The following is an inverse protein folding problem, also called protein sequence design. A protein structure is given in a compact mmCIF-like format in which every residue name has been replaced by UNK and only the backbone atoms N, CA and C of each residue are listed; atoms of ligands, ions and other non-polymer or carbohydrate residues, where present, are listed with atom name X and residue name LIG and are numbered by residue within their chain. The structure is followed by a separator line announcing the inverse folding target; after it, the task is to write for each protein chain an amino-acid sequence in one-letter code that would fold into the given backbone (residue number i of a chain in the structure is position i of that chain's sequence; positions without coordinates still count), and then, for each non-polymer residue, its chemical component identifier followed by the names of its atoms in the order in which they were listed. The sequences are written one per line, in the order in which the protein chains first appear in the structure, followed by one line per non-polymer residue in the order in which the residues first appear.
data_IF_515197241862
#
_entry.id   IF_515197241862
#
_cell.length_a   1.000
_cell.length_b   1.000
_cell.length_c   1.000
_cell.angle_alpha   90.00
_cell.angle_beta   90.00
_cell.angle_gamma   90.00
#
_symmetry.space_group_name_H-M   'P 1'
#
loop_
_entity.id
_entity.type
_entity.pdbx_description
1 polymer ?
#
# COMPACT_ATOMS: atom_id res chain seq x y z
N UNK A 1 30.93 16.90 8.07
CA UNK A 1 31.68 15.82 7.69
C UNK A 1 31.81 14.38 8.70
N UNK A 2 31.88 15.17 10.27
CA UNK A 2 32.18 13.65 11.10
C UNK A 2 30.13 13.17 11.42
N UNK A 3 29.71 14.67 11.24
CA UNK A 3 27.93 14.29 11.53
C UNK A 3 27.41 13.55 10.74
N UNK A 4 27.72 13.99 9.42
CA UNK A 4 27.25 12.70 8.30
C UNK A 4 27.44 11.34 8.11
N UNK A 5 28.59 11.05 8.31
CA UNK A 5 29.28 9.53 8.39
C UNK A 5 28.24 8.95 9.79
N UNK A 6 28.55 9.51 10.88
CA UNK A 6 27.85 9.02 12.11
C UNK A 6 26.20 8.87 11.76
N UNK A 7 25.38 9.68 11.02
CA UNK A 7 24.19 9.39 10.83
C UNK A 7 24.27 8.64 9.63
N UNK A 8 24.64 8.75 8.58
CA UNK A 8 24.82 7.40 7.51
C UNK A 8 24.63 6.24 7.83
N UNK A 9 26.03 5.75 9.25
CA UNK A 9 25.76 4.55 10.22
C UNK A 9 24.39 3.51 10.52
N UNK A 10 24.42 4.82 11.39
CA UNK A 10 22.63 5.07 12.24
C UNK A 10 21.77 4.77 11.35
N UNK A 11 21.95 5.11 10.14
CA UNK A 11 20.56 5.26 8.96
C UNK A 11 20.98 3.59 8.51
N UNK A 12 22.32 3.00 7.98
CA UNK A 12 22.43 1.30 7.37
C UNK A 12 21.70 0.51 8.71
N UNK A 13 22.25 0.41 9.96
CA UNK A 13 21.59 0.00 11.02
C UNK A 13 19.81 0.36 10.80
N UNK A 14 19.09 1.50 10.70
CA UNK A 14 18.36 1.34 11.19
C UNK A 14 17.61 0.75 9.76
N UNK A 15 17.88 0.82 8.43
CA UNK A 15 17.53 0.05 7.43
C UNK A 15 17.40 -1.43 7.21
N UNK A 16 18.41 -1.94 8.08
CA UNK A 16 18.66 -3.44 8.27
C UNK A 16 17.42 -3.76 9.26
N UNK A 17 16.40 -3.01 9.99
CA UNK A 17 16.09 -3.34 11.13
C UNK A 17 14.17 -2.97 10.88
N UNK A 18 14.10 -2.06 9.66
CA UNK A 18 13.24 -1.72 8.73
C UNK A 18 12.53 -2.61 7.86
N UNK A 19 13.79 -3.45 6.96
CA UNK A 19 13.71 -4.53 6.55
C UNK A 19 13.66 -5.51 7.11
N UNK A 20 13.54 -5.84 7.92
CA UNK A 20 13.60 -7.33 9.04
C UNK A 20 11.69 -7.20 9.30
N UNK A 21 11.48 -5.80 9.23
CA UNK A 21 9.92 -6.38 9.89
C UNK A 21 8.92 -6.73 8.88
N UNK A 22 7.91 -7.33 9.39
CA UNK A 22 7.24 -7.70 8.55
C UNK A 22 5.75 -7.42 8.87
N UNK A 23 4.61 -7.47 8.06
CA UNK A 23 3.10 -7.34 8.30
C UNK A 23 2.78 -8.61 8.80
N UNK A 24 1.88 -8.41 9.64
CA UNK A 24 0.89 -8.84 10.39
C UNK A 24 -0.48 -9.05 9.43
N UNK A 25 -0.69 -10.06 8.90
CA UNK A 25 -1.70 -10.59 8.33
C UNK A 25 -3.19 -10.15 9.20
N UNK A 26 -3.91 -9.69 8.67
CA UNK A 26 -5.22 -9.15 9.26
C UNK A 26 -6.32 -9.76 9.09
N UNK A 27 -6.63 -9.14 7.75
CA UNK A 27 -8.02 -9.65 6.87
C UNK A 27 -8.82 -8.78 5.79
N UNK A 28 -9.93 -8.92 5.75
CA UNK A 28 -10.29 -8.25 4.63
C UNK A 28 -10.35 -7.02 4.79
N UNK A 29 -10.19 -6.16 3.58
CA UNK A 29 -10.30 -4.61 3.88
C UNK A 29 -12.12 -3.95 4.14
N UNK A 30 -12.84 -4.81 3.87
CA UNK A 30 -14.01 -4.41 4.06
C UNK A 30 -14.74 -5.05 4.72
N UNK A 31 -14.82 -5.44 6.14
CA UNK A 31 -14.79 -5.74 7.28
C UNK A 31 -14.33 -4.66 8.09
N UNK A 32 -15.69 -3.84 8.20
CA UNK A 32 -15.33 -2.59 9.13
C UNK A 32 -14.86 -3.00 10.45
N UNK A 33 -15.34 -4.07 11.11
CA UNK A 33 -14.97 -4.42 12.51
C UNK A 33 -13.45 -4.76 12.95
N UNK A 34 -12.97 -5.83 11.47
CA UNK A 34 -11.28 -5.89 11.38
C UNK A 34 -10.25 -4.25 11.16
N UNK A 35 -11.41 -3.61 10.63
CA UNK A 35 -10.69 -2.60 10.66
C UNK A 35 -10.73 -1.78 11.56
N UNK A 36 -11.53 -1.77 12.23
CA UNK A 36 -11.94 -1.01 13.72
C UNK A 36 -11.06 -0.76 14.71
N UNK A 37 -10.51 -2.13 15.09
CA UNK A 37 -9.84 -2.77 15.79
C UNK A 37 -8.31 -2.06 15.58
N UNK A 38 -7.63 -1.93 14.72
CA UNK A 38 -6.24 -1.38 14.31
C UNK A 38 -6.33 0.10 14.29
N UNK A 39 -7.09 0.90 15.72
CA UNK A 39 -6.88 2.25 16.00
C UNK A 39 -5.39 2.36 16.61
N UNK A 40 -4.32 2.31 15.73
CA UNK A 40 -3.21 2.69 16.59
C UNK A 40 -2.10 3.69 15.17
N UNK A 41 -1.44 4.05 15.78
CA UNK A 41 -0.12 4.39 14.97
C UNK A 41 0.48 3.12 13.82
N UNK A 42 0.41 3.28 12.67
CA UNK A 42 1.74 1.93 11.93
C UNK A 42 1.61 2.18 10.81
N UNK A 43 1.76 1.20 9.95
CA UNK A 43 2.10 0.96 8.57
C UNK A 43 1.09 0.06 8.05
N UNK A 44 0.37 0.27 6.68
CA UNK A 44 -0.29 -0.59 6.26
C UNK A 44 -0.11 -1.04 5.18
N UNK A 45 -0.46 -2.41 4.30
CA UNK A 45 -0.25 -2.63 2.76
C UNK A 45 -1.78 -2.93 2.99
N UNK A 46 -2.34 -2.79 1.60
CA UNK A 46 -3.30 -3.22 1.04
C UNK A 46 -2.76 -4.22 -0.21
N UNK A 47 -3.76 -5.14 -0.46
CA UNK A 47 -3.63 -6.22 -1.21
C UNK A 47 -4.90 -6.24 -2.28
N UNK A 48 -4.84 -7.08 -3.13
CA UNK A 48 -5.86 -7.74 -4.50
C UNK A 48 -5.79 -8.88 -4.58
N UNK A 49 -6.53 -9.53 -4.58
CA UNK A 49 -6.89 -11.46 -4.84
C UNK A 49 -6.63 -11.17 -6.37
N UNK A 50 -5.81 -12.11 -6.97
CA UNK A 50 -5.89 -12.16 -8.25
C UNK A 50 -5.74 -14.02 -8.81
N UNK A 51 -6.55 -14.96 -7.99
CA UNK A 51 -7.36 -15.85 -7.68
C UNK A 51 -8.61 -16.16 -8.38
N UNK A 52 -8.59 -17.00 -9.26
CA UNK A 52 -10.05 -17.15 -10.18
C UNK A 52 -10.48 -15.57 -11.07
N UNK A 53 -9.19 -14.78 -11.43
CA UNK A 53 -8.95 -13.60 -11.91
C UNK A 53 -9.57 -14.01 -13.13
N UNK A 54 -9.04 -15.03 -14.37
CA UNK A 54 -9.38 -15.49 -15.19
C UNK A 54 -7.98 -15.24 -16.04
N UNK A 55 -7.05 -14.49 -15.74
CA UNK A 55 -6.47 -14.04 -16.17
C UNK A 55 -4.53 -15.23 -16.38
N UNK A 56 -3.99 -15.25 -17.39
CA UNK A 56 -3.19 -16.77 -17.63
C UNK A 56 -1.95 -15.94 -17.07
N UNK A 57 -1.53 -14.75 -17.63
CA UNK A 57 -0.27 -14.26 -17.57
C UNK A 57 -0.41 -12.98 -16.34
N UNK A 58 0.83 -12.19 -15.70
CA UNK A 58 0.76 -11.63 -15.24
C UNK A 58 0.53 -9.92 -15.84
N UNK A 59 0.92 -9.61 -17.04
CA UNK A 59 0.82 -8.89 -17.93
C UNK A 59 -0.70 -8.56 -18.31
N UNK A 60 -1.04 -9.46 -18.31
CA UNK A 60 -2.33 -9.32 -18.90
C UNK A 60 -3.50 -8.46 -17.69
N UNK A 61 -2.69 -9.50 -16.71
CA UNK A 61 -3.70 -8.48 -15.41
C UNK A 61 -3.39 -7.32 -14.93
N UNK A 62 -1.89 -7.30 -14.98
CA UNK A 62 -1.26 -5.86 -14.85
C UNK A 62 -1.95 -4.52 -15.79
N UNK A 63 -1.92 -4.88 -16.93
CA UNK A 63 -3.04 -4.04 -17.83
C UNK A 63 -4.30 -3.62 -17.45
N UNK A 64 -4.80 -5.07 -17.19
CA UNK A 64 -6.33 -4.94 -16.87
C UNK A 64 -6.51 -4.32 -15.69
N UNK A 65 -5.60 -4.21 -14.79
CA UNK A 65 -5.57 -3.50 -13.26
C UNK A 65 -5.63 -2.13 -13.75
N UNK A 66 -4.35 -1.75 -14.71
CA UNK A 66 -4.40 -0.18 -15.03
C UNK A 66 -5.40 0.40 -15.99
N UNK A 67 -6.00 -0.21 -17.12
CA UNK A 67 -7.38 0.19 -17.29
C UNK A 67 -8.21 0.41 -16.58
N UNK A 68 -8.81 -0.96 -15.60
CA UNK A 68 -9.80 -0.09 -14.60
C UNK A 68 -9.53 0.73 -13.36
N UNK A 69 -8.09 1.04 -12.85
CA UNK A 69 -7.84 1.68 -12.14
C UNK A 69 -7.87 3.49 -12.67
N UNK A 70 -7.23 3.53 -14.30
CA UNK A 70 -7.39 4.93 -14.73
C UNK A 70 -8.25 4.89 -15.59
N UNK A 71 -9.78 4.73 -15.80
CA UNK A 71 -10.94 4.95 -16.27
C UNK A 71 -11.16 6.32 -16.35
N UNK A 72 -10.97 6.75 -16.91
CA UNK A 72 -11.91 8.27 -18.18
C UNK A 72 -12.56 9.13 -16.48
N UNK A 73 -13.21 8.39 -15.55
CA UNK A 73 -14.18 9.11 -15.08
C UNK A 73 -12.79 9.43 -13.42
N UNK A 74 -12.25 8.54 -13.42
CA UNK A 74 -11.01 8.60 -12.12
C UNK A 74 -10.15 9.62 -13.14
N UNK A 75 -9.45 9.95 -13.83
CA UNK A 75 -8.77 11.22 -14.44
C UNK A 75 -8.84 12.16 -14.07
N UNK A 76 -7.53 13.18 -13.55
CA UNK A 76 -7.50 14.46 -13.11
C UNK A 76 -8.31 14.16 -11.38
N UNK A 77 -8.25 13.24 -10.71
CA UNK A 77 -8.80 12.93 -9.52
C UNK A 77 -7.88 12.65 -8.58
N UNK A 78 -7.56 13.38 -7.60
CA UNK A 78 -6.54 13.36 -6.97
C UNK A 78 -7.01 12.13 -5.75
N UNK A 79 -6.04 10.63 -6.51
CA UNK A 79 -6.23 9.54 -6.29
C UNK A 79 -4.40 9.03 -6.64
N UNK A 80 -4.33 7.68 -5.86
CA UNK A 80 -3.15 7.27 -6.36
C UNK A 80 -3.18 6.40 -7.98
N UNK A 81 -1.74 6.42 -8.69
CA UNK A 81 -1.66 6.34 -9.31
C UNK A 81 -0.71 4.87 -9.77
N UNK A 82 -0.49 3.78 -10.93
CA UNK A 82 -0.17 2.86 -11.15
C UNK A 82 1.48 3.77 -11.17
N UNK A 83 2.67 2.99 -10.77
CA UNK A 83 4.03 2.99 -10.27
C UNK A 83 4.74 2.44 -11.05
N UNK A 84 4.99 3.21 -12.70
CA UNK A 84 5.98 2.42 -13.20
C UNK A 84 7.08 1.44 -12.82
N UNK A 85 7.96 2.47 -11.86
CA UNK A 85 8.81 1.32 -11.32
C UNK A 85 8.45 0.46 -10.84
N UNK A 86 7.54 -0.06 -10.16
CA UNK A 86 7.11 -0.80 -9.06
C UNK A 86 6.25 -1.90 -9.95
N UNK A 87 5.40 -1.53 -11.19
CA UNK A 87 5.01 -2.40 -12.15
C UNK A 87 6.37 -3.11 -12.73
N UNK A 88 7.57 -2.38 -13.45
CA UNK A 88 8.60 -3.27 -13.78
C UNK A 88 9.32 -4.44 -13.09
N UNK A 89 9.28 -3.76 -11.83
CA UNK A 89 10.04 -4.64 -10.50
C UNK A 89 9.21 -6.01 -10.62
N UNK A 90 7.75 -6.06 -10.86
CA UNK A 90 6.98 -7.43 -11.08
C UNK A 90 6.91 -7.55 -12.42
N UNK A 91 6.90 -7.41 -13.31
CA UNK A 91 7.28 -7.87 -14.50
C UNK A 91 8.53 -8.56 -14.67
N UNK A 92 9.47 -8.14 -14.01
CA UNK A 92 10.60 -8.76 -14.26
C UNK A 92 11.15 -9.84 -13.50
N UNK A 93 10.19 -9.94 -12.37
CA UNK A 93 10.20 -11.60 -11.00
C UNK A 93 9.18 -12.35 -12.08
N UNK A 94 8.37 -12.09 -13.14
CA UNK A 94 7.53 -12.68 -14.07
C UNK A 94 6.32 -13.69 -13.51
N UNK A 95 5.95 -13.04 -12.09
CA UNK A 95 4.68 -13.80 -11.01
C UNK A 95 4.06 -13.18 -10.83
N UNK A 96 2.65 -13.82 -10.93
CA UNK A 96 1.18 -13.01 -11.42
C UNK A 96 1.35 -13.81 -9.31
N UNK A 97 1.22 -13.37 -8.29
CA UNK A 97 1.00 -13.66 -6.74
C UNK A 97 -0.23 -13.47 -7.07
N UNK A 98 -0.59 -14.76 -5.72
CA UNK A 98 -2.55 -15.02 -5.43
C UNK A 98 -2.93 -13.35 -4.75
N UNK A 99 -1.83 -12.92 -4.48
CA UNK A 99 -2.43 -11.58 -3.47
C UNK A 99 -1.09 -10.46 -4.39
N UNK A 100 -1.72 -9.35 -4.80
CA UNK A 100 -0.79 -7.97 -5.46
C UNK A 100 -0.90 -7.15 -4.44
N UNK A 101 0.62 -6.84 -4.39
CA UNK A 101 0.41 -5.50 -3.41
C UNK A 101 -0.22 -4.13 -4.24
N UNK A 102 -1.45 -3.74 -3.33
CA UNK A 102 -1.24 -2.39 -4.26
C UNK A 102 -1.05 -1.30 -3.55
N UNK A 103 -1.12 -1.19 -2.61
CA UNK A 103 -0.84 -0.10 -1.63
C UNK A 103 -0.25 0.02 -0.82
N UNK A 104 0.92 0.80 -0.07
CA UNK A 104 1.20 0.80 1.31
C UNK A 104 1.13 2.12 1.94
N UNK A 105 0.83 2.46 3.19
CA UNK A 105 0.86 3.70 3.62
C UNK A 105 0.93 3.55 5.19
N UNK A 106 1.33 4.88 5.74
CA UNK A 106 1.25 5.40 7.27
C UNK A 106 0.50 6.33 7.83
N UNK A 107 0.05 5.66 8.84
CA UNK A 107 -1.30 6.67 9.96
C UNK A 107 -0.62 6.42 11.26
N UNK A 108 -1.40 7.53 11.69
CA UNK A 108 -1.24 7.84 13.44
C UNK A 108 -2.39 7.12 13.30
N UNK A 109 -3.67 6.90 12.79
CA UNK A 109 -4.45 6.16 12.62
C UNK A 109 -4.79 5.06 11.37
N UNK A 110 -4.57 4.07 11.67
CA UNK A 110 -4.37 2.79 10.19
C UNK A 110 -5.78 2.45 10.49
N UNK A 111 -7.04 2.66 11.34
CA UNK A 111 -7.80 2.09 11.02
C UNK A 111 -8.75 3.58 10.31
N UNK A 112 -8.73 4.50 10.30
CA UNK A 112 -9.58 5.77 9.97
C UNK A 112 -8.57 5.75 8.32
N UNK A 113 -7.32 5.59 8.39
CA UNK A 113 -6.81 5.56 6.95
C UNK A 113 -6.96 4.45 5.93
N UNK A 114 -7.43 3.55 6.62
CA UNK A 114 -8.05 2.24 5.72
C UNK A 114 -9.13 2.74 5.23
N UNK A 115 -10.30 2.85 6.37
CA UNK A 115 -11.66 3.49 6.03
C UNK A 115 -11.67 4.51 4.90
N UNK A 116 -10.59 5.50 5.59
CA UNK A 116 -10.67 6.31 3.76
C UNK A 116 -10.08 5.85 2.25
N UNK A 117 -9.40 5.24 2.82
CA UNK A 117 -9.04 4.05 1.23
C UNK A 117 -10.50 3.83 0.49
N UNK A 118 -11.42 3.52 1.33
CA UNK A 118 -12.44 2.63 1.12
C UNK A 118 -13.30 3.63 0.34
N UNK A 119 -13.79 4.03 1.78
CA UNK A 119 -15.44 5.27 1.23
C UNK A 119 -14.82 6.41 1.55
N UNK A 120 -14.13 6.70 0.88
CA UNK A 120 -13.53 8.34 0.48
C UNK A 120 -14.29 8.82 -0.77
N UNK A 121 -14.96 9.70 -0.95
CA UNK A 121 -15.53 9.81 -2.59
C UNK A 121 -14.65 10.53 -3.69
N UNK A 122 -14.47 10.69 -4.60
CA UNK A 122 -13.52 11.18 -5.65
C UNK A 122 -13.23 12.57 -5.27
N UNK A 123 -13.91 13.51 -5.30
CA UNK A 123 -13.97 14.70 -4.77
C UNK A 123 -13.20 15.20 -4.05
N UNK A 124 -13.21 14.22 -3.09
CA UNK A 124 -12.00 14.87 -1.68
C UNK A 124 -10.29 14.86 -2.22
N UNK A 125 -9.87 15.97 -1.82
CA UNK A 125 -8.64 16.36 -1.77
C UNK A 125 -7.79 14.90 -1.26
N UNK A 126 -7.55 14.26 -1.18
CA UNK A 126 -6.34 12.73 -0.86
C UNK A 126 -6.00 11.88 -1.61
N UNK A 127 -4.76 11.72 -1.38
CA UNK A 127 -4.53 10.15 -2.28
C UNK A 127 -5.12 9.07 -1.41
N UNK A 128 -5.81 8.96 -1.06
CA UNK A 128 -6.61 7.83 -0.91
C UNK A 128 -7.47 7.17 -2.01
N UNK A 129 -6.97 5.56 -2.06
CA UNK A 129 -7.43 4.73 -3.35
C UNK A 129 -9.34 4.73 -3.59
N UNK A 130 -10.15 5.28 -2.86
CA UNK A 130 -11.75 5.84 -3.10
C UNK A 130 -12.15 4.32 -3.77
N UNK A 131 -12.32 3.04 -3.05
CA UNK A 131 -12.59 1.87 -3.60
C UNK A 131 -14.23 2.08 -3.72
N UNK A 132 -15.22 2.34 -2.85
CA UNK A 132 -16.30 2.55 -3.71
C UNK A 132 -16.97 3.07 -4.45
N UNK A 133 -16.11 4.39 -5.08
CA UNK A 133 -16.25 4.78 -6.31
C UNK A 133 -15.60 4.26 -7.17
N UNK A 134 -15.01 3.26 -7.02
CA UNK A 134 -14.20 2.28 -8.18
C UNK A 134 -15.31 1.03 -8.36
N UNK A 135 -16.54 1.37 -8.89
CA UNK A 135 -17.37 0.06 -9.24
C UNK A 135 -16.72 -1.24 -9.75
N UNK A 136 -15.54 -0.96 -10.54
CA UNK A 136 -14.83 -2.87 -10.92
C UNK A 136 -13.96 -3.23 -10.21
N UNK A 137 -13.77 -2.18 -9.29
CA UNK A 137 -12.11 -2.38 -8.05
C UNK A 137 -13.17 -2.98 -6.53
N UNK A 138 -14.01 -2.29 -6.25
CA UNK A 138 -14.55 -2.57 -5.10
C UNK A 138 -14.89 -4.11 -4.85
N UNK A 139 -15.68 -4.74 -5.99
CA UNK A 139 -16.21 -6.20 -6.11
C UNK A 139 -15.06 -6.99 -5.82
N UNK A 140 -14.09 -6.73 -6.23
CA UNK A 140 -12.83 -7.83 -5.76
C UNK A 140 -12.24 -7.65 -4.53
N UNK A 141 -11.66 -8.89 -4.55
CA UNK A 141 -11.43 -9.65 -2.60
C UNK A 141 -10.24 -8.48 -2.22
N UNK A 142 -10.34 -7.73 -1.32
CA UNK A 142 -9.12 -6.83 -0.96
C UNK A 142 -8.72 -7.16 0.47
N UNK A 143 -7.76 -7.21 0.82
CA UNK A 143 -7.26 -7.83 2.11
C UNK A 143 -6.24 -6.38 2.24
N UNK A 144 -5.88 -6.58 4.05
CA UNK A 144 -4.72 -5.91 4.36
C UNK A 144 -3.87 -6.55 5.66
N UNK A 145 -3.04 -6.09 5.99
CA UNK A 145 -1.69 -6.25 6.50
C UNK A 145 -1.41 -4.89 7.33
N UNK A 146 -0.80 -5.39 8.56
CA UNK A 146 -0.55 -4.42 9.33
C UNK A 146 1.18 -4.31 9.99
N UNK A 147 1.68 -3.42 10.52
CA UNK A 147 3.01 -3.06 11.43
C UNK A 147 2.29 -2.12 12.17
N UNK A 148 2.32 -2.52 13.77
CA UNK A 148 1.96 -1.61 14.76
C UNK A 148 2.89 -1.51 15.36
N UNK A 149 2.99 0.33 15.42
CA UNK A 149 3.87 1.24 15.67
C UNK A 149 3.50 1.38 17.21
N UNK A 150 2.44 1.30 17.51
CA UNK A 150 2.13 2.00 19.57
C UNK A 150 3.46 1.93 20.00
N UNK A 151 3.41 2.86 20.82
CA UNK A 151 4.73 3.25 21.56
C UNK A 151 6.05 3.50 21.23
N UNK A 152 6.15 3.80 19.83
CA UNK A 152 6.88 4.30 18.78
C UNK A 152 6.99 5.97 19.13
N UNK A 153 7.71 6.37 20.55
CA UNK A 153 7.92 7.84 20.45
C UNK A 153 8.25 8.92 19.40
N UNK A 154 9.61 8.50 18.46
CA UNK A 154 9.57 9.25 17.14
C UNK A 154 9.05 8.93 16.01
N UNK A 155 7.71 8.71 15.97
CA UNK A 155 6.96 8.36 14.65
C UNK A 155 7.08 8.96 13.36
N UNK A 156 7.04 10.34 13.66
CA UNK A 156 7.48 11.32 12.58
C UNK A 156 8.66 10.64 11.83
N UNK A 157 9.73 10.40 12.62
CA UNK A 157 11.33 9.80 11.87
C UNK A 157 11.12 8.78 11.67
N UNK A 158 10.98 7.80 12.28
CA UNK A 158 10.67 6.32 12.21
C UNK A 158 9.55 5.63 11.14
N UNK A 159 8.31 6.08 10.79
CA UNK A 159 7.53 5.61 10.34
C UNK A 159 7.74 5.49 8.92
N UNK A 160 8.38 6.63 7.99
CA UNK A 160 8.59 7.27 6.82
C UNK A 160 9.56 6.00 6.14
N UNK A 161 10.73 5.78 6.82
CA UNK A 161 11.73 5.18 6.72
C UNK A 161 11.29 3.52 6.93
N UNK A 162 10.45 2.97 7.86
CA UNK A 162 9.93 1.72 7.26
C UNK A 162 8.67 1.70 6.36
N UNK A 163 7.95 2.71 6.12
CA UNK A 163 7.09 2.84 5.25
C UNK A 163 7.72 2.61 3.41
N UNK A 164 9.19 3.45 3.45
CA UNK A 164 10.14 3.27 2.36
C UNK A 164 10.50 1.91 2.49
N UNK A 165 11.49 1.67 3.52
CA UNK A 165 11.91 0.22 3.25
C UNK A 165 10.73 -0.82 3.04
N UNK A 166 9.38 -0.88 3.42
CA UNK A 166 8.31 -1.91 3.10
C UNK A 166 7.79 -1.61 1.15
N UNK A 167 8.02 -0.17 1.26
CA UNK A 167 7.78 0.18 -0.65
C UNK A 167 8.94 -0.34 -1.54
N UNK A 168 10.37 -0.63 -1.30
CA UNK A 168 11.03 -0.94 -2.02
C UNK A 168 11.12 -2.56 -1.86
N UNK A 169 10.44 -2.94 -0.77
CA UNK A 169 10.53 -4.74 -0.53
C UNK A 169 9.06 -5.49 -1.16
N UNK A 170 8.14 -4.45 -1.77
CA UNK A 170 7.04 -5.57 -1.79
C UNK A 170 6.12 -4.69 -3.18
N UNK A 171 7.18 -3.01 -3.88
CA UNK A 171 6.31 -2.82 -4.76
C UNK A 171 5.52 -2.74 -5.00
N UNK A 172 4.55 -1.83 -4.12
CA UNK A 172 3.22 -1.88 -4.23
C UNK A 172 2.60 -0.85 -5.81
N UNK A 173 2.10 -1.73 -6.03
CA UNK A 173 1.60 -0.96 -7.72
C UNK A 173 0.71 0.38 -7.79
N UNK A 174 0.22 0.66 -6.83
CA UNK A 174 -0.17 2.10 -6.68
C UNK A 174 0.34 3.07 -5.75
N UNK A 175 0.60 4.48 -6.02
CA UNK A 175 1.56 5.07 -5.08
C UNK A 175 0.92 6.17 -5.05
N UNK A 176 1.68 6.96 -4.64
CA UNK A 176 2.08 8.87 -4.47
C UNK A 176 2.91 8.90 -5.48
N UNK A 177 3.45 9.64 -6.64
CA UNK A 177 4.68 9.89 -7.48
C UNK A 177 5.17 10.71 -6.44
#
# INVERSE_FOLDING_TARGET
MAIDCRLSDMLKEFDVLASSMKFKRVGNLLDEDLVAKQSYPGIYLIEVNTRNSGFATLDQWIDTFQRQWRGKKYELKFAPNPHKRHIDAHLELGKLNEWMPIYIGKSLHVDRRLKEHVKLPLEKRTFAMKLEARKTMISRQWRFQTINLKGIQSYDVIAPKIESAMRNRHHPIVGRQ
#
